data_IF_063977659306
#
_entry.id   IF_063977659306
#
_cell.length_a   1.000
_cell.length_b   1.000
_cell.length_c   1.000
_cell.angle_alpha   90.00
_cell.angle_beta   90.00
_cell.angle_gamma   90.00
#
_symmetry.space_group_name_H-M   'P 1'
#
loop_
_entity.id
_entity.type
_entity.pdbx_description
1 polymer ?
#
# COMPACT_ATOMS: atom_id res chain seq x y z
N UNK A 1 82.60 -33.03 19.86
CA UNK A 1 82.44 -33.70 17.92
C UNK A 1 80.85 -33.34 18.45
N UNK A 2 80.49 -32.44 17.46
CA UNK A 2 78.70 -31.57 17.17
C UNK A 2 77.93 -32.50 17.11
N UNK A 3 76.73 -32.61 17.94
CA UNK A 3 75.50 -33.08 18.17
C UNK A 3 74.51 -31.89 17.49
N UNK A 4 74.18 -32.53 16.68
CA UNK A 4 73.00 -31.42 16.15
C UNK A 4 71.85 -31.33 16.22
N UNK A 5 71.43 -30.44 17.02
CA UNK A 5 69.64 -30.21 17.87
C UNK A 5 68.55 -30.27 16.38
N UNK A 6 67.87 -30.92 16.33
CA UNK A 6 66.82 -30.69 15.38
C UNK A 6 65.76 -30.08 15.97
N UNK A 7 65.35 -28.79 16.22
CA UNK A 7 64.19 -28.30 16.24
C UNK A 7 63.18 -28.10 15.13
N UNK A 8 62.22 -29.42 15.86
CA UNK A 8 60.76 -29.58 15.11
C UNK A 8 59.75 -27.81 15.30
N UNK A 9 59.29 -27.55 14.44
CA UNK A 9 58.76 -26.38 14.53
C UNK A 9 57.38 -27.10 13.48
N UNK A 10 56.41 -27.73 14.97
CA UNK A 10 55.05 -27.15 14.99
C UNK A 10 54.61 -25.91 14.19
N UNK A 11 54.11 -26.20 13.21
CA UNK A 11 53.07 -24.87 12.38
C UNK A 11 51.65 -25.71 12.61
N UNK A 12 51.22 -24.64 13.71
CA UNK A 12 49.53 -24.65 14.23
C UNK A 12 49.00 -23.69 13.06
N UNK A 13 48.45 -24.48 12.22
CA UNK A 13 47.83 -23.76 11.26
C UNK A 13 46.59 -23.36 11.97
N UNK A 14 45.97 -22.37 12.46
CA UNK A 14 44.68 -21.85 12.97
C UNK A 14 43.55 -21.20 11.82
N UNK A 15 43.05 -22.37 11.48
CA UNK A 15 42.02 -22.10 10.62
C UNK A 15 40.77 -21.03 11.32
N UNK A 16 41.17 -20.00 11.44
CA UNK A 16 40.57 -19.01 11.55
C UNK A 16 38.95 -19.20 10.32
N UNK A 17 38.17 -20.19 11.54
CA UNK A 17 36.39 -20.24 10.67
C UNK A 17 36.39 -18.56 10.14
N UNK A 18 36.32 -17.72 9.44
CA UNK A 18 35.30 -16.93 9.25
C UNK A 18 33.99 -16.96 9.24
N UNK A 19 33.42 -16.85 10.15
CA UNK A 19 32.11 -17.17 10.13
C UNK A 19 31.39 -16.29 9.15
N UNK A 20 31.06 -16.00 8.32
CA UNK A 20 29.89 -15.16 7.55
C UNK A 20 29.04 -14.73 8.65
N UNK A 21 29.40 -13.35 9.44
CA UNK A 21 28.68 -12.48 10.15
C UNK A 21 27.82 -12.03 9.06
N UNK A 22 26.45 -12.49 8.68
CA UNK A 22 25.68 -11.70 7.75
C UNK A 22 25.41 -10.73 8.81
N UNK A 23 26.01 -9.22 8.30
CA UNK A 23 25.76 -7.88 9.15
C UNK A 23 24.06 -8.13 9.19
N UNK A 24 23.58 -8.45 10.28
CA UNK A 24 22.41 -7.98 10.59
C UNK A 24 21.57 -6.27 9.77
N UNK A 25 20.75 -6.55 9.12
CA UNK A 25 20.28 -5.11 8.25
C UNK A 25 19.99 -4.41 9.76
N UNK A 26 20.80 -2.90 9.66
CA UNK A 26 20.02 -2.20 10.93
C UNK A 26 19.18 -1.51 10.71
N UNK A 27 18.55 -1.25 9.35
CA UNK A 27 17.88 0.24 8.66
C UNK A 27 16.57 -1.13 7.69
N UNK A 28 15.54 -0.77 7.88
CA UNK A 28 14.91 -1.24 7.10
C UNK A 28 13.79 0.01 6.59
N UNK A 29 13.49 0.15 4.95
CA UNK A 29 12.75 0.77 4.75
C UNK A 29 10.65 0.61 4.20
N UNK A 30 10.02 1.17 4.44
CA UNK A 30 8.60 1.25 4.38
C UNK A 30 8.25 1.98 3.33
N UNK A 31 8.59 1.79 1.73
CA UNK A 31 8.14 2.18 0.45
C UNK A 31 6.54 3.25 1.38
N UNK A 32 5.88 4.23 0.98
CA UNK A 32 4.70 4.69 1.23
C UNK A 32 3.93 5.32 0.00
N UNK A 33 3.92 6.46 -0.11
CA UNK A 33 3.19 7.09 -1.38
C UNK A 33 3.57 8.28 -0.74
N UNK A 34 3.13 9.73 -1.62
CA UNK A 34 3.21 11.25 -1.55
C UNK A 34 2.03 11.62 -0.62
N UNK A 35 3.02 12.69 0.44
CA UNK A 35 2.15 13.28 1.45
C UNK A 35 0.81 13.69 0.85
N UNK A 36 -0.18 14.47 1.65
CA UNK A 36 -1.58 14.32 1.61
C UNK A 36 -2.30 13.25 1.81
N UNK A 37 -2.04 12.04 1.51
CA UNK A 37 -2.60 10.55 1.23
C UNK A 37 -2.52 9.91 2.93
N UNK A 38 -2.76 8.92 3.01
CA UNK A 38 -2.82 7.86 4.00
C UNK A 38 -1.40 7.05 4.13
N UNK A 39 -0.46 6.41 3.47
CA UNK A 39 0.05 5.89 3.13
C UNK A 39 1.26 6.29 3.76
N UNK A 40 1.60 7.64 3.65
CA UNK A 40 2.68 8.61 4.32
C UNK A 40 2.68 8.27 6.00
N UNK A 41 1.40 8.98 6.52
CA UNK A 41 1.43 8.61 7.93
C UNK A 41 1.64 7.71 8.45
N UNK A 42 0.66 6.58 7.83
CA UNK A 42 -0.10 5.26 8.36
C UNK A 42 2.02 4.61 8.42
N UNK A 43 2.81 4.67 6.98
CA UNK A 43 4.24 4.02 7.10
C UNK A 43 5.16 4.63 7.92
N UNK A 44 5.00 5.97 8.61
CA UNK A 44 5.75 6.72 9.19
C UNK A 44 5.78 6.21 10.74
N UNK A 45 4.29 5.93 10.98
CA UNK A 45 3.73 5.37 12.42
C UNK A 45 3.82 3.80 12.47
N UNK A 46 3.95 3.13 11.56
CA UNK A 46 4.49 1.64 11.42
C UNK A 46 6.02 1.74 12.29
N UNK A 47 6.45 2.50 11.05
CA UNK A 47 8.31 2.53 11.21
C UNK A 47 8.48 3.01 12.50
N UNK A 48 7.91 3.67 13.15
CA UNK A 48 8.07 4.98 14.62
C UNK A 48 7.70 3.51 15.67
N UNK A 49 6.47 2.94 15.50
CA UNK A 49 5.84 1.37 16.34
C UNK A 49 7.31 0.43 16.16
N UNK A 50 7.19 -0.14 15.62
CA UNK A 50 8.42 -1.34 15.11
C UNK A 50 10.10 -0.76 15.05
N UNK A 51 10.42 0.17 15.22
CA UNK A 51 11.63 0.51 15.92
C UNK A 51 11.88 1.04 17.34
N UNK A 52 11.23 1.28 17.74
CA UNK A 52 10.32 0.80 19.31
C UNK A 52 11.27 -0.35 20.08
N UNK A 53 10.07 -1.14 19.28
CA UNK A 53 9.99 -2.60 19.90
C UNK A 53 11.11 -3.10 19.22
N UNK A 54 11.94 -2.86 18.67
CA UNK A 54 13.30 -3.53 18.14
C UNK A 54 14.52 -2.52 18.59
N UNK A 55 14.25 -1.58 19.78
CA UNK A 55 15.51 -0.65 19.79
C UNK A 55 16.59 -1.50 20.37
N UNK A 56 16.09 -2.58 21.37
CA UNK A 56 17.45 -3.21 21.96
C UNK A 56 17.77 -4.20 20.98
N UNK A 57 17.87 -4.37 19.77
CA UNK A 57 18.92 -4.82 18.97
C UNK A 57 19.10 -4.03 17.73
N UNK A 58 19.01 -2.86 18.13
CA UNK A 58 19.49 -1.42 17.43
C UNK A 58 18.86 -1.80 15.80
N UNK A 59 18.01 -1.90 15.29
CA UNK A 59 17.00 -1.55 14.41
C UNK A 59 16.19 -1.32 14.45
N UNK A 60 16.06 -0.03 13.32
CA UNK A 60 15.50 0.86 13.18
C UNK A 60 14.17 1.01 11.27
N UNK A 61 13.14 1.31 11.47
CA UNK A 61 12.42 1.03 10.37
C UNK A 61 12.06 2.56 9.70
N UNK A 62 11.90 2.58 8.76
CA UNK A 62 11.45 3.97 8.07
C UNK A 62 10.48 3.89 7.20
N UNK A 63 9.97 5.11 7.55
CA UNK A 63 8.49 5.17 6.54
C UNK A 63 8.83 6.41 5.08
N UNK A 64 9.27 6.07 3.99
CA UNK A 64 9.86 6.63 2.82
C UNK A 64 8.73 6.97 2.26
N UNK A 65 8.90 8.22 1.28
CA UNK A 65 7.80 8.68 0.41
C UNK A 65 7.96 8.09 -1.01
N UNK A 66 7.10 8.05 -2.02
CA UNK A 66 7.36 7.70 -3.27
C UNK A 66 5.77 8.04 -3.73
N UNK A 67 5.88 7.98 -5.35
CA UNK A 67 4.81 8.09 -6.11
C UNK A 67 3.92 7.33 -5.98
N UNK A 68 3.89 5.76 -4.99
CA UNK A 68 2.59 5.24 -4.83
C UNK A 68 3.09 4.01 -5.24
N UNK A 69 1.83 2.81 -5.51
CA UNK A 69 2.06 1.45 -5.29
C UNK A 69 2.90 1.29 -6.22
N UNK A 70 3.06 1.48 -7.85
CA UNK A 70 3.57 0.88 -8.92
C UNK A 70 5.21 1.32 -8.83
N UNK A 71 5.96 2.51 -8.11
CA UNK A 71 6.54 2.49 -7.82
C UNK A 71 7.88 1.72 -6.84
N UNK A 72 6.81 1.58 -5.86
CA UNK A 72 6.81 0.86 -4.13
C UNK A 72 7.41 -0.90 -4.68
N UNK A 73 6.67 -1.57 -5.63
CA UNK A 73 6.84 -2.45 -6.77
C UNK A 73 8.67 -2.50 -7.03
N UNK A 74 8.70 -1.64 -7.82
CA UNK A 74 10.11 -1.46 -8.26
C UNK A 74 10.73 -0.88 -6.90
N UNK A 75 11.00 0.03 -6.10
CA UNK A 75 12.04 -0.25 -4.85
C UNK A 75 11.30 -1.77 -3.63
N UNK A 76 11.07 -2.53 -4.00
CA UNK A 76 11.00 -4.23 -3.72
C UNK A 76 12.06 -4.34 -4.07
N UNK A 77 11.48 -4.48 -5.38
CA UNK A 77 11.94 -5.38 -6.58
C UNK A 77 13.94 -5.01 -6.27
N UNK A 78 14.26 -3.89 -6.14
CA UNK A 78 15.57 -3.14 -6.12
C UNK A 78 16.08 -3.01 -4.94
N UNK A 79 15.54 -3.87 -4.10
CA UNK A 79 15.82 -3.94 -2.47
C UNK A 79 16.09 -2.42 -2.32
N UNK A 80 15.56 -1.34 -2.44
CA UNK A 80 15.63 0.07 -1.91
C UNK A 80 14.38 0.25 -0.81
N UNK A 81 13.41 -0.61 -0.62
CA UNK A 81 12.52 -0.80 0.59
C UNK A 81 12.40 -2.30 0.72
N UNK A 82 11.67 -3.08 2.21
CA UNK A 82 11.89 -3.97 2.23
C UNK A 82 10.11 -4.23 2.95
N UNK A 83 9.41 -3.26 3.03
CA UNK A 83 8.13 -3.42 3.17
C UNK A 83 7.67 -2.43 2.16
N UNK A 84 6.41 -2.41 1.38
CA UNK A 84 5.80 -1.30 1.28
C UNK A 84 4.26 -1.51 1.23
N UNK A 85 3.46 -0.50 1.32
CA UNK A 85 1.36 0.10 0.91
C UNK A 85 1.34 0.01 -0.41
N UNK A 86 0.69 -1.17 -1.02
CA UNK A 86 -0.56 -1.72 -2.37
C UNK A 86 -1.27 -1.18 -1.86
N UNK A 87 -1.82 -0.64 -3.08
CA UNK A 87 -3.82 -1.16 -3.63
C UNK A 87 -3.28 -2.16 -3.63
N UNK A 88 -4.40 -3.01 -3.62
CA UNK A 88 -5.13 -4.45 -3.63
C UNK A 88 -4.53 -4.81 -5.57
N UNK A 89 -5.30 -3.99 -6.56
CA UNK A 89 -5.60 -4.04 -7.84
C UNK A 89 -3.75 -4.47 -8.24
N UNK A 90 -2.51 -3.17 -7.96
CA UNK A 90 -1.49 -3.49 -8.02
C UNK A 90 -0.71 -4.54 -7.60
N UNK A 91 -1.33 -5.12 -6.11
CA UNK A 91 -0.42 -5.84 -5.63
C UNK A 91 -1.14 -7.32 -6.16
N UNK A 92 -2.12 -7.39 -7.11
CA UNK A 92 -2.65 -8.82 -7.39
C UNK A 92 -1.95 -9.17 -8.64
N UNK A 93 -1.93 -7.64 -9.67
CA UNK A 93 -1.32 -7.36 -11.05
C UNK A 93 0.08 -7.73 -11.03
N UNK A 94 0.86 -7.48 -9.66
CA UNK A 94 2.48 -7.67 -10.15
C UNK A 94 2.74 -9.03 -9.45
N UNK A 95 2.05 -9.82 -8.66
CA UNK A 95 1.92 -11.01 -8.19
C UNK A 95 1.15 -11.54 -9.30
N UNK A 96 0.18 -11.82 -10.13
CA UNK A 96 0.60 -12.74 -11.33
C UNK A 96 0.71 -12.19 -12.74
N UNK A 97 1.39 -11.08 -12.62
CA UNK A 97 2.08 -10.96 -13.94
C UNK A 97 1.14 -10.33 -15.08
N UNK A 98 0.05 -9.50 -14.04
CA UNK A 98 -1.27 -8.99 -15.56
C UNK A 98 -1.31 -7.61 -15.39
N UNK A 99 -1.94 -7.48 -16.33
CA UNK A 99 -2.53 -6.03 -16.25
C UNK A 99 -0.75 -5.32 -16.55
N UNK A 100 -0.51 -4.08 -16.24
CA UNK A 100 0.28 -3.09 -16.27
C UNK A 100 2.13 -4.16 -16.37
N UNK A 101 1.76 -5.16 -15.49
CA UNK A 101 3.05 -6.35 -15.24
C UNK A 101 2.97 -7.47 -16.01
N UNK A 102 2.18 -7.12 -17.28
CA UNK A 102 2.08 -8.74 -18.51
C UNK A 102 3.00 -8.94 -18.83
N UNK A 103 3.90 -10.64 -17.94
CA UNK A 103 5.18 -10.92 -18.72
C UNK A 103 6.19 -10.67 -17.68
N UNK A 104 5.78 -9.67 -16.56
CA UNK A 104 7.44 -9.35 -15.73
C UNK A 104 6.37 -9.67 -14.41
N UNK A 105 6.18 -10.90 -14.08
CA UNK A 105 5.39 -11.33 -12.74
C UNK A 105 6.47 -11.35 -11.78
N UNK A 106 6.11 -10.66 -10.41
CA UNK A 106 6.80 -10.54 -9.51
C UNK A 106 6.61 -12.00 -8.39
N UNK A 107 7.16 -12.78 -8.50
CA UNK A 107 7.25 -14.50 -7.24
C UNK A 107 7.72 -13.99 -6.56
N UNK A 108 8.48 -13.00 -5.57
CA UNK A 108 8.77 -13.03 -4.74
C UNK A 108 7.95 -12.30 -4.04
N UNK A 109 6.47 -11.31 -4.41
CA UNK A 109 5.88 -10.58 -3.94
C UNK A 109 5.40 -11.59 -2.58
N UNK A 110 4.85 -10.80 -1.32
CA UNK A 110 4.08 -12.00 -0.23
C UNK A 110 3.13 -10.51 0.67
N UNK A 111 1.91 -10.69 0.39
CA UNK A 111 1.11 -10.32 1.98
C UNK A 111 1.17 -10.13 3.12
N UNK A 112 1.61 -9.20 3.81
CA UNK A 112 1.43 -8.98 5.65
C UNK A 112 0.38 -9.42 6.05
N UNK A 113 -0.92 -7.86 5.27
CA UNK A 113 -2.34 -8.38 5.63
C UNK A 113 -3.00 -6.68 5.28
N UNK A 114 -4.28 -7.17 4.53
CA UNK A 114 -5.07 -5.45 4.47
C UNK A 114 -4.96 -4.87 5.78
N UNK A 115 -4.60 -3.87 5.27
CA UNK A 115 -4.63 -2.68 7.05
C UNK A 115 -5.43 -1.59 6.93
N UNK A 116 -6.04 -1.24 5.94
CA UNK A 116 -7.41 -0.06 5.78
C UNK A 116 -8.03 -0.35 4.41
N UNK A 117 -8.94 0.03 4.08
CA UNK A 117 -10.02 0.21 2.70
C UNK A 117 -9.37 1.17 2.01
N UNK A 118 -9.07 1.19 0.47
CA UNK A 118 -8.73 2.46 -0.28
C UNK A 118 -9.94 2.99 -0.84
N UNK A 119 -10.62 4.17 0.26
CA UNK A 119 -11.84 4.16 -0.41
C UNK A 119 -11.38 5.42 -1.80
N UNK A 120 -12.32 5.29 -2.90
CA UNK A 120 -12.19 6.11 -4.04
C UNK A 120 -13.04 7.33 -3.84
N UNK A 121 -11.83 8.60 -4.14
CA UNK A 121 -12.40 10.08 -4.31
C UNK A 121 -12.22 10.82 -5.17
N UNK A 122 -13.02 10.94 -6.25
CA UNK A 122 -13.20 11.74 -7.44
C UNK A 122 -13.63 12.69 -6.41
N UNK A 123 -12.98 13.73 -6.95
CA UNK A 123 -13.05 15.44 -6.43
C UNK A 123 -13.49 16.55 -7.86
N UNK A 124 -14.41 17.13 -7.91
CA UNK A 124 -14.41 17.92 -8.93
C UNK A 124 -15.21 19.26 -8.16
N UNK A 125 -14.82 20.43 -8.91
CA UNK A 125 -15.31 21.57 -8.68
C UNK A 125 -17.15 21.62 -9.29
N UNK A 126 -17.51 22.20 -8.34
CA UNK A 126 -19.39 22.32 -7.92
C UNK A 126 -19.46 22.89 -9.30
N UNK A 127 -18.86 23.85 -10.31
CA UNK A 127 -19.64 24.38 -11.43
C UNK A 127 -19.55 23.42 -12.43
N UNK A 128 -18.96 22.18 -12.06
CA UNK A 128 -18.83 20.83 -13.55
C UNK A 128 -19.62 20.16 -12.75
N UNK A 129 -20.05 19.79 -11.47
CA UNK A 129 -21.02 18.94 -11.73
C UNK A 129 -22.54 18.95 -11.73
N UNK A 130 -22.90 18.03 -12.75
CA UNK A 130 -24.12 17.83 -13.72
C UNK A 130 -25.09 16.48 -13.27
N UNK A 131 -24.19 15.22 -13.12
CA UNK A 131 -25.16 14.26 -12.80
C UNK A 131 -24.43 13.42 -11.35
N UNK A 132 -23.82 14.22 -10.83
CA UNK A 132 -23.02 14.21 -9.60
C UNK A 132 -21.78 12.64 -9.42
N UNK A 133 -21.71 12.01 -10.23
CA UNK A 133 -21.63 10.85 -10.12
C UNK A 133 -20.12 10.91 -11.33
N UNK A 134 -19.34 9.87 -11.12
CA UNK A 134 -17.91 9.94 -11.68
C UNK A 134 -17.88 9.87 -13.20
N UNK A 135 -18.76 10.36 -13.93
CA UNK A 135 -18.90 10.58 -15.60
C UNK A 135 -18.80 12.13 -15.79
N UNK A 136 -18.75 12.70 -14.76
CA UNK A 136 -18.72 14.49 -14.54
C UNK A 136 -17.32 14.46 -14.96
N UNK A 137 -16.67 14.01 -14.82
CA UNK A 137 -15.36 13.99 -15.38
C UNK A 137 -14.64 14.19 -17.19
N UNK A 138 -16.12 13.66 -17.52
CA UNK A 138 -15.16 14.07 -18.88
C UNK A 138 -15.23 15.57 -19.63
N UNK A 139 -14.24 15.38 -20.45
CA UNK A 139 -14.04 17.13 -20.59
C UNK A 139 -13.16 18.40 -19.90
N UNK A 140 -13.16 17.49 -18.35
CA UNK A 140 -12.30 18.56 -17.32
C UNK A 140 -10.87 18.75 -17.56
N UNK A 141 -10.15 19.09 -16.97
CA UNK A 141 -8.83 18.91 -16.46
C UNK A 141 -9.04 17.91 -15.05
N UNK A 142 -7.94 17.20 -15.22
CA UNK A 142 -8.18 15.60 -14.08
C UNK A 142 -6.98 14.95 -13.46
N UNK A 143 -6.73 15.19 -12.68
CA UNK A 143 -5.31 14.68 -11.97
C UNK A 143 -5.72 12.97 -12.10
N UNK A 144 -5.07 12.35 -12.39
CA UNK A 144 -5.18 10.59 -11.86
C UNK A 144 -4.46 10.94 -11.23
N UNK A 145 -3.93 11.26 -10.26
CA UNK A 145 -2.33 10.70 -9.97
C UNK A 145 -1.29 10.63 -10.01
N UNK A 146 -0.35 10.56 -9.38
CA UNK A 146 1.17 10.74 -9.31
C UNK A 146 1.91 9.90 -11.02
N UNK A 147 2.37 10.18 -11.87
CA UNK A 147 2.53 8.67 -12.49
C UNK A 147 3.60 7.80 -11.87
N UNK A 148 3.31 6.46 -12.19
CA UNK A 148 3.82 5.28 -11.38
C UNK A 148 3.28 5.16 -10.30
N UNK A 149 2.18 5.78 -9.56
CA UNK A 149 1.09 5.46 -8.79
C UNK A 149 0.08 4.28 -9.04
N UNK A 150 -0.22 3.88 -7.60
CA UNK A 150 -1.73 2.63 -7.95
C UNK A 150 -2.93 3.72 -8.13
N UNK A 151 -2.77 5.04 -7.83
CA UNK A 151 -3.92 6.05 -8.23
C UNK A 151 -4.15 5.94 -9.32
N UNK A 152 -2.83 6.33 -9.79
CA UNK A 152 -3.26 6.95 -12.08
C UNK A 152 -4.10 5.07 -12.36
N UNK A 153 -3.40 4.01 -11.70
CA UNK A 153 -3.78 2.86 -12.53
C UNK A 153 -5.48 2.55 -12.50
N UNK A 154 -5.87 2.48 -10.80
CA UNK A 154 -7.09 2.34 -10.30
C UNK A 154 -7.87 3.46 -11.16
N UNK A 155 -7.73 5.17 -11.18
CA UNK A 155 -8.64 5.89 -12.00
C UNK A 155 -8.27 5.84 -13.46
N UNK A 156 -7.43 5.36 -13.94
CA UNK A 156 -7.26 5.12 -15.32
C UNK A 156 -8.39 3.74 -15.73
N UNK A 157 -8.35 2.37 -14.72
CA UNK A 157 -9.11 1.31 -14.77
C UNK A 157 -10.85 1.05 -14.66
N UNK A 158 -10.78 2.58 -14.24
CA UNK A 158 -12.21 2.82 -13.50
C UNK A 158 -12.95 3.94 -14.87
N UNK A 159 -11.86 4.88 -15.63
CA UNK A 159 -11.93 5.73 -16.46
C UNK A 159 -12.77 4.59 -17.63
N UNK A 160 -11.93 3.58 -18.08
CA UNK A 160 -12.21 2.62 -19.22
C UNK A 160 -13.35 1.72 -18.62
N UNK A 161 -13.86 1.57 -17.51
CA UNK A 161 -15.23 0.80 -17.19
C UNK A 161 -16.53 1.72 -17.16
N UNK A 162 -16.51 2.90 -17.36
CA UNK A 162 -17.17 4.24 -17.97
C UNK A 162 -17.25 4.64 -18.94
N UNK A 163 -16.71 3.60 -20.19
CA UNK A 163 -16.48 4.24 -21.48
C UNK A 163 -15.20 5.57 -21.41
N UNK A 164 -14.65 5.86 -20.39
CA UNK A 164 -13.83 7.17 -20.63
C UNK A 164 -12.31 6.63 -21.14
N UNK A 165 -11.81 7.15 -22.26
CA UNK A 165 -10.47 6.93 -21.86
C UNK A 165 -9.62 8.26 -21.54
N UNK A 166 -8.60 8.29 -21.38
CA UNK A 166 -7.52 9.52 -20.76
C UNK A 166 -7.28 10.47 -22.14
N UNK A 167 -7.63 10.41 -23.29
CA UNK A 167 -8.16 11.48 -24.26
C UNK A 167 -9.09 12.44 -24.27
N UNK A 168 -10.66 11.96 -23.44
CA UNK A 168 -11.66 12.25 -23.10
C UNK A 168 -11.72 13.15 -21.56
N UNK A 169 -10.24 13.62 -21.36
CA UNK A 169 -10.00 13.95 -20.17
C UNK A 169 -8.67 15.25 -20.56
N UNK A 170 -8.47 16.05 -19.92
CA UNK A 170 -7.53 16.75 -20.04
C UNK A 170 -6.36 16.24 -18.88
N UNK A 171 -5.88 15.83 -18.97
CA UNK A 171 -5.42 14.43 -18.26
C UNK A 171 -3.84 14.91 -17.19
N UNK A 172 -4.12 15.11 -16.24
CA UNK A 172 -2.36 15.78 -15.20
C UNK A 172 -2.17 14.61 -14.14
N UNK A 173 -0.87 14.74 -13.46
CA UNK A 173 -0.42 13.77 -12.76
C UNK A 173 0.39 14.52 -11.80
N UNK A 174 -0.47 14.69 -10.55
CA UNK A 174 -0.44 15.27 -9.49
C UNK A 174 -0.59 14.16 -8.23
N UNK A 175 0.53 14.95 -7.52
CA UNK A 175 -0.23 14.03 -5.88
C UNK A 175 -1.53 14.63 -5.29
N UNK A 176 -1.42 14.19 -4.21
CA UNK A 176 -2.83 15.17 -3.40
C UNK A 176 -3.28 16.64 -3.12
N UNK A 177 -1.63 16.95 -2.19
CA UNK A 177 -1.83 18.12 -2.09
C UNK A 177 -1.84 19.55 -3.62
N UNK A 178 -1.08 18.78 -4.26
CA UNK A 178 -1.03 19.53 -5.34
C UNK A 178 -2.10 19.46 -6.19
N UNK A 179 -2.30 18.54 -6.40
CA UNK A 179 -4.39 18.71 -6.88
C UNK A 179 -4.68 19.95 -6.56
N UNK A 180 -5.48 19.38 -5.44
CA UNK A 180 -5.65 20.69 -4.19
C UNK A 180 -5.55 21.74 -4.21
N UNK A 181 -4.07 22.45 -4.27
CA UNK A 181 -3.89 23.71 -4.75
C UNK A 181 -4.09 23.93 -6.33
N UNK A 182 -3.77 22.92 -7.14
CA UNK A 182 -4.31 23.47 -8.76
C UNK A 182 -5.42 23.71 -8.56
N UNK A 183 -6.73 23.02 -7.93
CA UNK A 183 -8.04 23.28 -7.84
C UNK A 183 -8.45 24.68 -7.59
N UNK A 184 -7.92 24.96 -6.25
CA UNK A 184 -7.89 26.23 -5.62
C UNK A 184 -7.17 27.32 -6.67
N UNK A 185 -6.41 27.11 -7.26
CA UNK A 185 -5.56 28.53 -8.73
C UNK A 185 -6.18 28.24 -9.52
N UNK A 186 -7.37 27.53 -10.06
CA UNK A 186 -8.37 27.47 -11.04
C UNK A 186 -7.69 27.01 -12.07
N UNK A 187 -6.79 26.28 -11.97
CA UNK A 187 -5.70 25.35 -13.06
C UNK A 187 -6.06 24.03 -13.24
N UNK A 188 -6.66 23.46 -12.72
CA UNK A 188 -7.68 22.08 -12.23
C UNK A 188 -8.90 22.12 -12.25
N UNK A 189 -10.01 21.23 -12.83
CA UNK A 189 -11.44 21.17 -12.22
C UNK A 189 -11.68 19.78 -11.44
N UNK A 190 -10.52 19.39 -11.20
CA UNK A 190 -10.80 18.13 -10.63
C UNK A 190 -9.37 17.28 -10.35
N UNK A 191 -9.54 15.70 -9.70
CA UNK A 191 -8.72 14.76 -9.46
C UNK A 191 -9.35 13.49 -8.63
N UNK A 192 -8.55 12.71 -9.00
CA UNK A 192 -8.46 11.41 -7.70
C UNK A 192 -7.67 11.14 -6.66
N UNK A 193 -8.29 10.92 -5.72
CA UNK A 193 -7.66 11.00 -4.31
C UNK A 193 -8.40 9.63 -3.54
N UNK A 194 -7.46 8.57 -3.77
CA UNK A 194 -8.05 7.12 -3.32
C UNK A 194 -6.95 6.90 -2.01
N UNK A 195 -7.92 7.20 -0.91
CA UNK A 195 -7.15 6.93 0.12
C UNK A 195 -7.68 6.39 1.54
N UNK A 196 -7.54 6.25 2.71
CA UNK A 196 -8.25 5.85 3.74
C UNK A 196 -9.13 7.57 4.37
N UNK A 197 -10.16 7.04 4.88
CA UNK A 197 -10.97 8.41 5.37
C UNK A 197 -10.76 8.66 6.91
N UNK A 198 -10.87 9.51 7.33
CA UNK A 198 -10.86 10.80 6.28
C UNK A 198 -9.15 11.50 5.51
N UNK A 199 -9.39 11.29 4.16
CA UNK A 199 -8.25 11.99 3.42
C UNK A 199 -7.49 13.50 3.76
N UNK A 200 -6.49 13.84 4.58
CA UNK A 200 -6.14 14.85 4.77
C UNK A 200 -6.45 15.60 3.52
N UNK A 201 -5.78 15.90 2.63
CA UNK A 201 -5.90 16.95 1.15
C UNK A 201 -7.61 17.19 1.14
N UNK A 202 -8.58 15.99 1.79
CA UNK A 202 -9.67 16.29 1.09
C UNK A 202 -10.31 17.12 2.12
N UNK A 203 -9.77 16.91 3.52
CA UNK A 203 -10.31 17.77 4.90
C UNK A 203 -9.63 19.43 4.43
N UNK A 204 -8.30 19.49 3.97
CA UNK A 204 -8.48 20.89 3.56
C UNK A 204 -8.97 21.43 2.40
N UNK A 205 -9.52 20.87 1.50
CA UNK A 205 -9.95 21.38 0.37
C UNK A 205 -11.21 21.98 1.29
N UNK A 206 -12.16 20.85 1.91
CA UNK A 206 -13.29 21.21 2.35
C UNK A 206 -12.83 22.62 3.42
N UNK A 207 -12.32 22.07 4.20
CA UNK A 207 -11.94 23.67 5.03
C UNK A 207 -11.28 24.59 4.66
N UNK A 208 -10.67 24.97 3.76
CA UNK A 208 -10.63 26.20 3.23
C UNK A 208 -11.43 26.78 2.31
N UNK A 209 -12.98 26.21 2.23
CA UNK A 209 -14.06 26.33 1.39
C UNK A 209 -13.87 26.45 -0.05
N UNK A 210 -13.01 25.68 -0.75
CA UNK A 210 -12.87 25.67 -2.14
C UNK A 210 -14.77 24.87 -2.37
N UNK A 211 -15.09 25.06 -3.53
CA UNK A 211 -16.20 24.80 -3.81
C UNK A 211 -16.34 23.59 -4.78
N UNK A 212 -15.96 22.67 -4.18
CA UNK A 212 -15.76 21.49 -4.69
C UNK A 212 -16.60 20.17 -4.14
N UNK A 213 -17.25 19.03 -4.40
CA UNK A 213 -17.94 17.80 -4.03
C UNK A 213 -16.74 16.48 -4.93
N UNK A 214 -17.03 15.68 -3.63
CA UNK A 214 -16.66 14.21 -4.05
C UNK A 214 -17.77 13.83 -5.02
N UNK A 215 -17.44 12.89 -6.50
CA UNK A 215 -18.63 12.13 -6.42
C UNK A 215 -18.86 10.85 -6.39
N UNK A 216 -20.31 10.98 -6.69
CA UNK A 216 -20.21 9.10 -6.48
C UNK A 216 -20.05 8.39 -7.53
N UNK A 217 -19.91 6.74 -7.11
CA UNK A 217 -19.96 5.46 -7.95
C UNK A 217 -21.25 4.72 -8.34
N UNK A 218 -22.06 4.91 -9.07
CA UNK A 218 -23.32 4.35 -8.99
C UNK A 218 -23.17 2.81 -9.12
N UNK A 219 -24.27 1.98 -8.89
CA UNK A 219 -24.19 0.39 -8.71
C UNK A 219 -23.61 0.09 -10.58
N UNK A 220 -24.27 0.52 -11.15
CA UNK A 220 -24.15 0.29 -12.72
C UNK A 220 -22.51 0.32 -12.72
N UNK A 221 -22.27 1.53 -12.49
CA UNK A 221 -20.75 2.07 -12.81
C UNK A 221 -19.44 1.09 -11.86
N UNK A 222 -20.07 0.18 -10.78
CA UNK A 222 -19.22 -0.70 -10.30
C UNK A 222 -19.05 -2.32 -10.76
N UNK A 223 -20.26 -2.30 -11.47
CA UNK A 223 -20.53 -3.32 -12.15
C UNK A 223 -19.62 -3.28 -13.23
N UNK A 224 -19.84 -2.27 -14.27
CA UNK A 224 -19.30 -2.05 -15.52
C UNK A 224 -17.61 -1.77 -15.12
N UNK A 225 -17.07 -1.29 -13.78
CA UNK A 225 -15.59 -1.02 -13.46
C UNK A 225 -15.11 -2.53 -13.46
N UNK A 226 -15.62 -3.66 -12.30
CA UNK A 226 -15.28 -5.09 -12.40
C UNK A 226 -15.75 -5.60 -12.79
N UNK A 227 -16.10 -5.41 -14.47
CA UNK A 227 -16.05 -5.95 -15.42
C UNK A 227 -14.85 -6.21 -16.13
N UNK A 228 -14.46 -5.16 -15.54
CA UNK A 228 -12.66 -5.06 -16.08
C UNK A 228 -11.86 -6.05 -15.22
N UNK A 229 -11.70 -5.31 -14.25
CA UNK A 229 -11.01 -6.19 -13.38
C UNK A 229 -11.79 -6.24 -11.77
N UNK A 230 -11.70 -7.67 -11.41
CA UNK A 230 -12.95 -7.83 -10.10
C UNK A 230 -11.80 -7.43 -9.00
N UNK A 231 -11.80 -6.24 -8.70
CA UNK A 231 -11.29 -5.47 -6.98
C UNK A 231 -11.81 -4.62 -6.56
N UNK A 232 -12.90 -4.21 -6.71
CA UNK A 232 -13.63 -3.04 -5.83
C UNK A 232 -14.81 -3.81 -5.34
N UNK A 233 -15.31 -3.29 -4.34
CA UNK A 233 -16.56 -3.14 -3.39
C UNK A 233 -17.07 -1.82 -3.13
N UNK A 234 -18.38 -1.80 -2.80
CA UNK A 234 -19.28 -0.88 -2.24
C UNK A 234 -18.59 -0.53 -0.90
N UNK A 235 -18.49 1.01 -0.69
CA UNK A 235 -18.73 1.78 0.43
C UNK A 235 -19.17 2.79 0.08
N UNK A 236 -19.51 3.56 1.94
CA UNK A 236 -20.52 4.78 1.64
C UNK A 236 -19.04 5.37 2.87
N UNK A 237 -18.94 6.70 2.37
CA UNK A 237 -18.30 7.75 2.89
C UNK A 237 -19.59 8.06 3.77
N UNK A 238 -19.49 8.31 5.58
CA UNK A 238 -20.68 8.04 6.11
C UNK A 238 -20.14 9.92 6.01
N UNK A 239 -21.06 10.50 6.19
CA UNK A 239 -22.01 12.12 6.22
C UNK A 239 -20.71 12.79 7.75
N UNK A 240 -20.46 13.48 7.79
CA UNK A 240 -19.35 14.56 9.14
C UNK A 240 -18.21 13.87 8.94
N UNK A 241 -17.46 12.61 7.82
CA UNK A 241 -16.80 12.17 7.36
C UNK A 241 -15.64 13.57 7.11
N UNK A 242 -15.92 14.48 6.54
CA UNK A 242 -15.60 16.05 6.16
C UNK A 242 -16.17 17.54 6.62
N UNK A 243 -15.36 18.28 6.85
CA UNK A 243 -15.97 19.67 7.30
C UNK A 243 -16.79 19.86 6.03
N UNK A 244 -18.12 20.33 6.26
CA UNK A 244 -19.47 20.64 5.87
C UNK A 244 -19.78 19.60 4.83
N UNK A 245 -19.41 18.76 5.18
CA UNK A 245 -20.11 17.09 4.37
C UNK A 245 -21.07 16.55 5.23
N UNK A 246 -22.38 16.98 4.67
CA UNK A 246 -23.70 16.60 5.56
C UNK A 246 -24.72 15.76 5.31
N UNK A 247 -24.58 14.51 3.59
CA UNK A 247 -25.14 13.66 3.43
C UNK A 247 -23.96 12.80 3.04
N UNK A 248 -24.33 11.49 3.38
CA UNK A 248 -23.27 9.90 2.69
C UNK A 248 -23.13 10.68 1.44
N UNK A 249 -22.22 9.56 1.03
CA UNK A 249 -21.60 9.93 -0.46
C UNK A 249 -21.22 7.80 -0.36
N UNK A 250 -22.13 7.83 -2.02
CA UNK A 250 -22.12 6.48 -2.43
C UNK A 250 -20.47 6.34 -2.80
N UNK A 251 -19.15 5.54 -2.72
CA UNK A 251 -18.29 5.24 -3.70
C UNK A 251 -18.00 3.94 -3.26
N UNK A 252 -16.77 3.21 -3.73
CA UNK A 252 -16.10 2.19 -3.87
C UNK A 252 -14.76 2.06 -3.32
N UNK A 253 -14.29 1.08 -2.80
CA UNK A 253 -12.93 0.67 -2.44
C UNK A 253 -12.59 -0.50 -3.13
N UNK A 254 -11.17 -0.84 -2.86
CA UNK A 254 -10.31 -1.94 -2.65
C UNK A 254 -8.97 -1.83 -1.41
N UNK A 255 -8.76 -3.17 -0.85
CA UNK A 255 -7.98 -3.12 -0.27
C UNK A 255 -6.64 -2.57 -0.26
N UNK A 256 -6.14 -1.56 0.82
CA UNK A 256 -4.60 -1.12 1.37
C UNK A 256 -3.79 -2.64 1.45
N UNK A 257 -2.88 -2.79 0.95
CA UNK A 257 -2.17 -3.79 1.90
C UNK A 257 -1.03 -3.53 1.98
N UNK A 258 -0.14 -4.07 3.42
CA UNK A 258 1.37 -4.10 3.35
C UNK A 258 1.80 -5.10 3.10
N UNK A 259 2.95 -5.11 2.56
CA UNK A 259 3.58 -6.17 1.21
C UNK A 259 5.14 -6.40 1.80
N UNK A 260 5.97 -7.62 1.36
CA UNK A 260 7.23 -7.56 1.75
C UNK A 260 7.58 -8.10 0.86
N UNK A 261 8.96 -9.17 0.65
CA UNK A 261 9.23 -10.16 -0.08
C UNK A 261 9.35 -11.24 0.54
N UNK A 262 9.47 -12.64 0.10
CA UNK A 262 9.65 -13.82 0.32
C UNK A 262 11.00 -14.43 1.12
N UNK A 263 11.88 -13.37 0.70
CA UNK A 263 13.44 -13.78 1.26
C UNK A 263 13.45 -12.97 2.92
N UNK A 264 12.53 -12.38 3.11
CA UNK A 264 12.16 -11.55 4.44
C UNK A 264 12.40 -12.58 5.57
N UNK A 265 13.07 -12.40 6.50
CA UNK A 265 12.90 -13.29 7.64
C UNK A 265 11.45 -13.42 8.00
N UNK A 266 11.90 -14.97 8.61
CA UNK A 266 10.08 -15.09 8.69
C UNK A 266 9.22 -14.76 10.44
N UNK A 267 10.28 -15.03 11.52
CA UNK A 267 10.68 -14.40 12.59
C UNK A 267 10.41 -12.92 12.72
N UNK A 268 11.16 -12.00 12.22
CA UNK A 268 10.66 -10.75 11.76
C UNK A 268 9.27 -10.66 11.63
N UNK A 269 9.16 -11.21 10.18
CA UNK A 269 7.69 -10.78 9.91
C UNK A 269 6.41 -11.20 10.71
N UNK A 270 6.71 -12.35 11.57
CA UNK A 270 5.56 -12.55 12.10
C UNK A 270 5.25 -11.47 13.39
N UNK A 271 7.00 -11.18 14.43
CA UNK A 271 6.94 -10.08 15.03
C UNK A 271 6.34 -8.78 14.67
N UNK A 272 6.49 -8.26 13.29
CA UNK A 272 6.00 -7.04 13.13
C UNK A 272 4.26 -6.97 12.36
N UNK A 273 3.73 -8.17 12.32
CA UNK A 273 2.54 -8.82 12.15
C UNK A 273 1.92 -8.11 13.15
N UNK A 274 2.15 -9.40 13.98
CA UNK A 274 2.30 -8.94 15.80
C UNK A 274 1.91 -8.02 16.50
N UNK A 275 3.30 -7.05 16.43
CA UNK A 275 2.78 -5.59 17.21
C UNK A 275 2.44 -5.03 16.51
N UNK A 276 1.90 -4.59 14.91
CA UNK A 276 1.46 -3.98 14.48
C UNK A 276 -0.29 -4.30 14.69
N UNK A 277 -1.04 -4.96 14.59
CA UNK A 277 -1.84 -5.34 15.30
C UNK A 277 -2.44 -5.93 16.35
N UNK A 278 -1.54 -5.81 17.20
CA UNK A 278 -1.76 -5.75 18.72
C UNK A 278 -1.72 -4.54 19.31
N UNK A 279 -1.13 -3.73 18.35
CA UNK A 279 -1.20 -1.78 18.84
C UNK A 279 -2.01 -1.28 18.00
N UNK A 280 -2.90 -1.30 17.36
CA UNK A 280 -4.17 -0.82 16.77
C UNK A 280 -4.89 0.39 17.19
N UNK A 281 -4.64 0.27 18.44
CA UNK A 281 -5.11 1.92 18.94
C UNK A 281 -3.96 2.93 18.79
N UNK A 282 -2.21 2.68 18.98
CA UNK A 282 -1.42 3.85 18.37
C UNK A 282 -1.57 3.83 17.37
N UNK A 283 -2.05 2.90 16.10
CA UNK A 283 -1.96 3.47 14.80
C UNK A 283 -3.16 4.38 14.66
N UNK A 284 -4.76 4.12 15.30
CA UNK A 284 -5.44 4.56 15.22
C UNK A 284 -5.05 6.42 15.80
N UNK A 285 -4.37 6.55 16.80
CA UNK A 285 -3.74 7.60 17.28
C UNK A 285 -3.05 8.51 15.74
N UNK A 286 -2.46 7.51 14.90
CA UNK A 286 -2.04 8.41 13.96
C UNK A 286 -3.06 8.71 12.75
N UNK A 287 -4.04 7.63 12.57
CA UNK A 287 -4.48 8.17 11.26
C UNK A 287 -5.72 7.16 10.98
N UNK A 288 -7.30 7.50 11.42
CA UNK A 288 -8.61 7.53 11.89
C UNK A 288 -8.90 5.92 11.01
N UNK A 289 -8.23 6.03 9.49
CA UNK A 289 -8.64 4.69 8.71
C UNK A 289 -7.94 3.51 9.69
N UNK A 290 -7.01 3.33 10.76
CA UNK A 290 -6.43 2.43 11.05
C UNK A 290 -7.52 1.81 12.39
N UNK A 291 -8.72 2.53 12.20
CA UNK A 291 -9.75 1.42 13.01
C UNK A 291 -10.50 0.50 12.31
N UNK A 292 -9.72 0.20 10.77
CA UNK A 292 -10.61 -0.32 9.88
C UNK A 292 -9.15 -2.00 9.75
N UNK A 293 -8.15 -1.43 10.63
CA UNK A 293 -7.13 -2.61 10.52
C UNK A 293 -7.65 -3.55 12.01
N UNK A 294 -8.04 -4.39 11.56
CA UNK A 294 -8.96 -5.75 12.39
C UNK A 294 -7.85 -7.22 11.79
N UNK A 295 -7.82 -7.72 12.73
CA UNK A 295 -7.33 -9.04 12.69
C UNK A 295 -8.59 -10.01 12.08
N UNK A 296 -9.51 -10.13 12.23
CA UNK A 296 -10.85 -10.78 11.64
C UNK A 296 -10.44 -10.30 10.17
N UNK A 297 -10.26 -8.98 9.58
CA UNK A 297 -10.90 -8.54 8.27
C UNK A 297 -9.59 -8.52 7.40
N UNK A 298 -8.23 -8.26 8.20
CA UNK A 298 -7.14 -8.65 7.74
C UNK A 298 -6.66 -9.28 6.51
N UNK A 299 -7.58 -10.40 5.98
CA UNK A 299 -7.20 -11.14 4.74
C UNK A 299 -7.96 -11.04 3.79
N UNK A 300 -9.10 -9.73 3.97
CA UNK A 300 -10.30 -9.82 3.02
C UNK A 300 -9.54 -8.95 1.48
N UNK A 301 -10.17 -9.59 0.97
CA UNK A 301 -9.73 -9.20 -0.89
C UNK A 301 -8.39 -8.89 -0.80
N UNK A 302 -7.58 -9.96 -0.34
CA UNK A 302 -6.23 -10.39 -0.70
C UNK A 302 -6.24 -11.35 -1.71
N UNK A 303 -5.45 -11.09 -2.72
CA UNK A 303 -4.78 -11.90 -3.93
C UNK A 303 -3.39 -12.52 -3.87
N UNK A 304 -2.39 -11.74 -2.96
CA UNK A 304 -1.09 -11.78 -3.49
C UNK A 304 -0.79 -13.07 -1.76
N UNK A 305 -0.33 -14.25 -2.18
CA UNK A 305 0.42 -15.29 -1.12
C UNK A 305 1.01 -14.10 0.22
N UNK A 306 0.32 -14.61 1.44
CA UNK A 306 1.04 -14.15 2.60
C UNK A 306 2.21 -14.65 2.55
N UNK A 307 3.04 -13.95 3.11
CA UNK A 307 4.35 -14.27 4.10
C UNK A 307 4.34 -14.95 4.79
N UNK A 308 5.53 -16.08 5.18
CA UNK A 308 5.18 -17.22 6.41
C UNK A 308 5.04 -16.83 7.56
N UNK A 309 6.04 -15.39 7.98
CA UNK A 309 5.35 -14.97 9.21
C UNK A 309 4.11 -14.43 9.44
N UNK A 310 3.42 -13.90 8.83
CA UNK A 310 2.55 -13.39 8.58
C UNK A 310 1.17 -14.46 8.55
N UNK A 311 1.42 -15.70 7.99
CA UNK A 311 0.61 -17.38 7.43
C UNK A 311 0.65 -17.05 9.34
N UNK A 312 1.53 -17.41 10.04
CA UNK A 312 1.65 -18.20 11.31
C UNK A 312 0.89 -17.44 11.89
N UNK A 313 1.12 -16.10 12.14
CA UNK A 313 0.43 -15.47 13.22
C UNK A 313 -1.36 -15.42 13.16
N UNK A 314 -2.01 -15.05 11.46
CA UNK A 314 -2.92 -15.06 11.78
C UNK A 314 -3.45 -16.64 11.56
N UNK A 315 -2.80 -17.88 11.52
CA UNK A 315 -3.12 -19.02 11.85
C UNK A 315 -3.62 -19.37 13.30
N UNK A 316 -2.49 -19.12 14.28
CA UNK A 316 -2.82 -18.33 15.69
C UNK A 316 -3.16 -17.87 16.47
N UNK A 317 -4.36 -16.91 15.68
CA UNK A 317 -5.15 -16.02 15.81
C UNK A 317 -6.52 -16.82 15.56
N UNK A 318 -6.56 -18.13 14.72
CA UNK A 318 -7.89 -18.82 14.28
C UNK A 318 -8.10 -18.36 13.10
N UNK A 319 -7.62 -17.50 12.74
CA UNK A 319 -8.32 -16.99 10.95
C UNK A 319 -8.14 -18.20 10.17
N UNK A 320 -9.66 -18.38 9.28
CA UNK A 320 -9.80 -19.15 8.35
C UNK A 320 -8.82 -18.66 7.37
N UNK A 321 -7.66 -19.83 6.71
CA UNK A 321 -7.00 -18.68 5.82
C UNK A 321 -7.33 -19.53 4.35
N UNK A 322 -7.60 -19.02 3.51
CA UNK A 322 -7.91 -19.27 1.79
C UNK A 322 -7.12 -20.17 1.31
N UNK A 323 -6.88 -21.04 0.60
CA UNK A 323 -5.92 -21.64 0.12
C UNK A 323 -4.81 -21.42 -0.65
N UNK A 324 -5.50 -20.18 -1.50
CA UNK A 324 -4.55 -19.03 -2.55
C UNK A 324 -3.74 -18.34 -1.40
N UNK A 325 -4.01 -17.88 -0.50
CA UNK A 325 -3.16 -17.40 0.26
C UNK A 325 -1.97 -17.58 1.14
N UNK A 326 -2.13 -19.36 1.20
CA UNK A 326 -1.17 -20.16 2.17
C UNK A 326 0.17 -19.78 1.16
N UNK A 327 1.29 -19.46 1.63
CA UNK A 327 2.55 -19.35 1.33
C UNK A 327 2.81 -20.61 0.23
N UNK A 328 4.00 -20.40 -1.06
CA UNK A 328 4.11 -21.47 -1.61
C UNK A 328 5.14 -22.32 -1.13
N UNK A 329 6.04 -21.84 -0.23
CA UNK A 329 7.29 -22.59 0.87
C UNK A 329 6.55 -23.70 1.38
N UNK A 330 5.79 -23.07 2.18
CA UNK A 330 4.56 -24.26 2.83
C UNK A 330 3.87 -24.90 1.80
N UNK A 331 3.40 -25.12 1.06
CA UNK A 331 2.83 -25.83 0.02
C UNK A 331 3.58 -27.18 -0.09
N UNK A 332 5.18 -26.99 -0.62
CA UNK A 332 5.77 -27.79 -0.95
C UNK A 332 6.08 -28.96 -0.09
N UNK A 333 6.07 -28.80 1.71
CA UNK A 333 6.33 -29.79 2.57
C UNK A 333 4.70 -30.51 2.52
N UNK A 334 3.83 -30.45 2.38
CA UNK A 334 2.52 -31.17 2.07
C UNK A 334 2.42 -32.10 0.88
N UNK A 335 3.51 -32.36 0.31
CA UNK A 335 3.24 -33.30 -1.08
C UNK A 335 4.88 -34.05 -1.09
#
# INVERSE_FOLDING_TARGET
MKGKLFLFTVLIFTFVLSGCNFEKKEIYNIATATTGGTYYPIGVGMGQLWTEHYREQNIKFNGQASAGSVENIDLLKNGEADFAILQGLISTQAAEGSGIYEGDQYEELRSVGMIWPNVEHFVLMEDFVESGDISDIAGRSFSVGPQASGTEQSTVTMMEGIELGKSDIRTEYLGYDDTISAMRDGRLNGGSLPAGVPVSAITDMYASGLNAAILEVTDEQIDDINDIVHTWYRYTIEAGSYPRQEEDIDTIAQPNILVTTSDMDEEMVYNLTKILFENREYMIGIHNSAREMQVETALEGLNTPLHAGAYRYFEEQGIEIEAHLKPEELREEEN
#
